data_IF_054983046554
#
_entry.id   IF_054983046554
#
_cell.length_a   1.000
_cell.length_b   1.000
_cell.length_c   1.000
_cell.angle_alpha   90.00
_cell.angle_beta   90.00
_cell.angle_gamma   90.00
#
_symmetry.space_group_name_H-M   'P 1'
#
loop_
_entity.id
_entity.type
_entity.pdbx_description
1 polymer ?
#
# COMPACT_ATOMS: atom_id res chain seq x y z
N UNK A 1 46.82 -9.90 -8.38
CA UNK A 1 48.45 -9.49 -9.16
C UNK A 1 49.31 -9.90 -7.62
N UNK A 2 50.58 -10.71 -7.73
CA UNK A 2 51.14 -10.70 -6.78
C UNK A 2 52.17 -9.57 -6.10
N UNK A 3 52.70 -9.59 -5.22
CA UNK A 3 53.31 -8.78 -4.63
C UNK A 3 54.91 -8.70 -5.62
N UNK A 4 55.04 -9.27 -6.10
CA UNK A 4 56.33 -9.87 -7.54
C UNK A 4 56.05 -8.80 -8.38
N UNK A 5 54.93 -9.48 -8.93
CA UNK A 5 54.46 -8.75 -10.00
C UNK A 5 53.81 -7.08 -9.65
N UNK A 6 53.75 -6.88 -8.77
CA UNK A 6 53.33 -5.44 -8.05
C UNK A 6 54.73 -4.50 -8.32
N UNK A 7 55.73 -4.84 -7.77
CA UNK A 7 56.85 -4.20 -7.32
C UNK A 7 57.68 -4.32 -8.78
N UNK A 8 57.47 -5.05 -9.89
CA UNK A 8 57.99 -4.88 -11.19
C UNK A 8 57.00 -3.63 -11.57
N UNK A 9 55.67 -3.32 -11.82
CA UNK A 9 55.24 -2.60 -12.30
C UNK A 9 55.18 -1.26 -11.66
N UNK A 10 55.31 -0.87 -10.45
CA UNK A 10 54.80 0.11 -10.01
C UNK A 10 56.33 1.06 -9.34
N UNK A 11 56.74 0.85 -10.19
CA UNK A 11 58.06 1.58 -9.79
C UNK A 11 58.22 3.18 -10.07
N UNK A 12 58.08 4.10 -9.12
CA UNK A 12 58.30 5.52 -9.30
C UNK A 12 59.67 5.54 -9.53
N UNK A 13 60.27 6.09 -10.96
CA UNK A 13 61.88 6.54 -10.91
C UNK A 13 62.20 6.94 -9.36
N UNK A 14 63.17 6.73 -8.73
CA UNK A 14 63.86 7.36 -7.80
C UNK A 14 63.49 7.17 -6.16
N UNK A 15 62.50 5.94 -5.91
CA UNK A 15 61.64 5.90 -4.82
C UNK A 15 62.43 4.84 -4.11
N UNK A 16 62.50 4.38 -2.49
CA UNK A 16 63.00 3.63 -1.73
C UNK A 16 62.90 2.09 -2.27
N UNK A 17 62.13 1.72 -3.17
CA UNK A 17 61.05 0.81 -4.00
C UNK A 17 62.27 0.49 -5.02
N UNK A 18 63.10 0.99 -5.47
CA UNK A 18 63.96 0.58 -6.72
C UNK A 18 65.16 0.10 -5.94
N UNK A 19 65.60 0.13 -4.63
CA UNK A 19 66.88 -0.58 -4.11
C UNK A 19 66.11 -2.09 -4.12
N UNK A 20 65.01 -2.52 -3.39
CA UNK A 20 63.72 -3.86 -3.55
C UNK A 20 64.11 -4.34 -4.45
N UNK A 21 63.80 -3.45 -5.84
CA UNK A 21 63.46 -4.05 -6.95
C UNK A 21 65.16 -4.77 -7.63
N UNK A 22 66.41 -3.88 -7.67
CA UNK A 22 67.69 -4.14 -7.50
C UNK A 22 67.54 -5.47 -7.22
N UNK A 23 67.38 -5.54 -5.73
CA UNK A 23 68.07 -6.50 -4.93
C UNK A 23 66.99 -8.11 -5.71
N UNK A 24 65.43 -7.67 -5.95
CA UNK A 24 64.79 -8.28 -6.45
C UNK A 24 65.05 -9.44 -8.15
N UNK A 25 65.63 -8.49 -8.76
CA UNK A 25 66.22 -8.74 -9.69
C UNK A 25 67.69 -9.35 -10.31
N UNK A 26 68.34 -9.21 -9.08
CA UNK A 26 69.74 -9.92 -8.89
C UNK A 26 69.64 -11.20 -8.82
N UNK A 27 68.11 -11.46 -7.93
CA UNK A 27 67.92 -13.25 -7.14
C UNK A 27 66.69 -13.90 -8.48
N UNK A 28 66.92 -12.97 -9.53
CA UNK A 28 65.79 -14.10 -10.73
C UNK A 28 65.28 -15.02 -10.15
N UNK A 29 64.75 -16.52 -10.35
CA UNK A 29 64.24 -17.40 -10.28
C UNK A 29 63.91 -17.76 -8.69
N UNK A 30 65.01 -16.96 -7.36
CA UNK A 30 65.15 -17.06 -5.76
C UNK A 30 64.02 -16.39 -5.06
N UNK A 31 63.72 -15.00 -6.20
CA UNK A 31 62.33 -13.87 -6.02
C UNK A 31 61.28 -14.63 -5.80
N UNK A 32 60.15 -14.79 -5.39
CA UNK A 32 58.79 -15.40 -4.85
C UNK A 32 57.87 -14.58 -5.89
N UNK A 33 57.90 -14.33 -7.17
CA UNK A 33 57.03 -14.22 -8.37
C UNK A 33 55.72 -14.36 -8.10
N UNK A 34 55.53 -15.80 -7.55
CA UNK A 34 54.39 -16.18 -7.68
C UNK A 34 53.65 -16.06 -6.41
N UNK A 35 53.76 -15.59 -5.23
CA UNK A 35 53.68 -16.02 -3.97
C UNK A 35 52.64 -14.72 -3.59
N UNK A 36 51.28 -14.68 -2.92
CA UNK A 36 50.72 -13.78 -2.25
C UNK A 36 51.05 -13.79 -0.90
N UNK A 37 51.91 -14.22 -0.11
CA UNK A 37 52.49 -14.30 1.28
C UNK A 37 53.57 -13.54 1.60
N UNK A 38 53.36 -12.23 2.40
CA UNK A 38 54.28 -11.48 2.64
C UNK A 38 55.84 -11.99 3.22
N UNK A 39 55.43 -13.37 4.05
CA UNK A 39 56.63 -13.96 4.81
C UNK A 39 58.03 -14.54 3.97
N UNK A 40 56.94 -14.91 2.72
CA UNK A 40 58.37 -15.83 1.43
C UNK A 40 59.22 -14.87 0.94
N UNK A 41 58.67 -13.21 0.65
CA UNK A 41 59.43 -12.04 0.25
C UNK A 41 60.53 -11.84 1.17
N UNK A 42 59.60 -11.98 2.87
CA UNK A 42 60.74 -11.44 3.97
C UNK A 42 61.96 -12.75 3.82
N UNK A 43 61.66 -13.66 4.35
CA UNK A 43 62.31 -14.79 3.96
C UNK A 43 63.31 -15.01 3.22
N UNK A 44 63.26 -14.42 1.92
CA UNK A 44 64.05 -14.61 0.61
C UNK A 44 65.05 -13.22 1.45
N UNK A 45 64.97 -12.27 1.83
CA UNK A 45 65.51 -11.15 1.96
C UNK A 45 66.41 -11.31 3.11
N UNK A 46 66.10 -11.93 4.54
CA UNK A 46 66.46 -12.65 5.07
C UNK A 46 67.74 -13.25 5.36
N UNK A 47 67.48 -14.78 4.45
CA UNK A 47 68.69 -15.53 4.10
C UNK A 47 69.28 -14.57 3.01
N UNK A 48 69.31 -14.39 2.11
CA UNK A 48 70.12 -13.73 0.90
C UNK A 48 70.72 -12.09 0.94
N UNK A 49 70.19 -11.26 1.93
CA UNK A 49 70.62 -9.90 2.22
C UNK A 49 71.79 -10.23 3.22
N UNK A 50 72.75 -9.17 2.65
CA UNK A 50 73.96 -8.58 3.32
C UNK A 50 73.41 -8.30 4.56
N UNK A 51 74.51 -8.60 6.04
CA UNK A 51 74.13 -8.03 7.28
C UNK A 51 74.00 -6.52 7.54
N UNK A 52 74.60 -5.84 6.38
CA UNK A 52 74.62 -4.29 6.82
C UNK A 52 73.52 -3.77 6.51
N UNK A 53 72.75 -4.63 4.80
CA UNK A 53 71.73 -3.94 3.93
C UNK A 53 70.00 -4.80 4.36
N UNK A 54 70.38 -5.74 5.37
CA UNK A 54 69.18 -6.72 5.91
C UNK A 54 68.24 -5.85 6.45
N UNK A 55 68.78 -4.97 7.44
CA UNK A 55 67.81 -3.79 8.04
C UNK A 55 67.16 -2.98 7.73
N UNK A 56 67.64 -2.47 6.21
CA UNK A 56 66.89 -1.40 5.54
C UNK A 56 66.00 -2.61 4.48
N UNK A 57 66.15 -3.58 3.37
CA UNK A 57 65.49 -4.02 3.01
C UNK A 57 64.30 -4.90 3.19
N UNK A 58 64.55 -4.72 4.67
CA UNK A 58 63.49 -5.89 5.57
C UNK A 58 62.26 -4.48 5.50
N UNK A 59 62.85 -2.97 6.19
CA UNK A 59 62.01 -2.01 5.83
C UNK A 59 61.62 -1.44 5.49
N UNK A 60 61.92 -1.37 3.90
CA UNK A 60 61.74 -1.11 2.94
C UNK A 60 60.27 -1.91 2.09
N UNK A 61 60.72 -3.35 2.31
CA UNK A 61 59.88 -4.52 1.61
C UNK A 61 58.81 -4.22 2.62
N UNK A 62 58.37 -4.00 3.99
CA UNK A 62 57.62 -3.86 5.09
C UNK A 62 56.53 -2.79 4.48
N UNK A 63 57.02 -1.59 3.83
CA UNK A 63 56.45 -0.37 3.64
C UNK A 63 55.38 -1.01 2.00
N UNK A 64 56.38 -1.47 1.23
CA UNK A 64 55.94 -1.76 0.30
C UNK A 64 55.00 -2.75 -0.09
N UNK A 65 55.11 -4.11 1.18
CA UNK A 65 54.05 -4.54 1.39
C UNK A 65 52.63 -4.19 1.85
N UNK A 66 52.76 -3.16 2.95
CA UNK A 66 51.39 -2.91 3.28
C UNK A 66 50.86 -1.74 2.49
N UNK A 67 51.72 -0.63 1.53
CA UNK A 67 51.53 0.03 0.13
C UNK A 67 50.57 -1.15 -0.92
N UNK A 68 51.19 -2.12 -0.95
CA UNK A 68 50.48 -3.63 -2.02
C UNK A 68 49.20 -3.69 -1.31
N UNK A 69 49.25 -3.98 -0.25
CA UNK A 69 47.85 -5.16 0.62
C UNK A 69 46.59 -3.84 0.66
N UNK A 70 47.15 -2.30 0.59
CA UNK A 70 46.28 -1.62 0.72
C UNK A 70 46.14 -1.09 -0.87
N UNK A 71 46.81 -1.38 -1.98
CA UNK A 71 46.07 -0.97 -3.12
C UNK A 71 45.59 -2.15 -3.59
N UNK A 72 45.70 -3.39 -2.88
CA UNK A 72 44.64 -4.98 -3.65
C UNK A 72 43.88 -4.47 -2.74
N UNK A 73 43.35 -4.10 -1.52
CA UNK A 73 42.00 -3.86 -0.88
C UNK A 73 40.94 -3.15 -1.64
N UNK A 74 41.52 -1.63 -2.20
CA UNK A 74 40.97 -0.62 -2.81
C UNK A 74 40.92 -1.43 -4.41
N UNK A 75 41.51 -2.11 -5.03
CA UNK A 75 41.44 -2.65 -6.68
C UNK A 75 40.37 -3.65 -6.19
N UNK A 76 40.42 -4.71 -5.48
CA UNK A 76 39.07 -5.06 -5.18
C UNK A 76 37.74 -5.10 -4.85
N UNK A 77 37.51 -3.45 -4.64
CA UNK A 77 36.10 -3.19 -4.51
C UNK A 77 35.68 -2.53 -6.06
N UNK A 78 36.66 -2.22 -7.19
CA UNK A 78 36.82 -1.18 -8.10
C UNK A 78 36.09 -2.08 -9.91
N UNK A 79 36.22 -3.62 -9.56
CA UNK A 79 35.73 -4.35 -10.37
C UNK A 79 34.42 -4.23 -10.61
N UNK A 80 33.46 -3.83 -11.44
CA UNK A 80 32.20 -4.59 -12.01
C UNK A 80 31.28 -4.23 -10.98
N UNK A 81 31.28 -4.28 -10.11
CA UNK A 81 29.98 -4.27 -8.90
C UNK A 81 29.69 -2.88 -8.14
N UNK A 82 30.68 -2.28 -8.10
CA UNK A 82 30.94 -0.59 -7.41
C UNK A 82 29.49 0.70 -8.36
N UNK A 83 29.45 -0.34 -9.21
CA UNK A 83 28.36 0.68 -9.77
C UNK A 83 26.53 0.60 -9.51
N UNK A 84 26.92 -0.96 -8.29
CA UNK A 84 25.61 -1.22 -7.50
C UNK A 84 25.91 -1.42 -6.19
N UNK A 85 26.87 0.16 -5.71
CA UNK A 85 27.12 0.72 -4.52
C UNK A 85 25.57 0.64 -3.88
N UNK A 86 25.59 -0.12 -2.53
CA UNK A 86 24.18 0.56 -2.13
C UNK A 86 23.07 1.39 -2.15
N UNK A 87 23.64 2.98 -2.38
CA UNK A 87 23.09 3.65 -2.58
C UNK A 87 22.42 3.79 -3.89
N UNK A 88 23.46 3.84 -4.97
CA UNK A 88 22.83 3.93 -6.52
C UNK A 88 21.31 2.94 -6.49
N UNK A 89 21.78 1.93 -6.13
CA UNK A 89 20.72 0.66 -6.49
C UNK A 89 19.69 1.10 -5.85
N UNK A 90 19.45 1.66 -4.37
CA UNK A 90 18.32 2.27 -4.09
C UNK A 90 17.95 3.45 -4.53
N UNK A 91 18.87 4.11 -4.55
CA UNK A 91 18.25 5.69 -5.98
C UNK A 91 17.74 5.30 -7.41
N UNK A 92 18.38 3.87 -8.13
CA UNK A 92 17.45 3.43 -8.94
C UNK A 92 16.06 3.15 -8.78
N UNK A 93 16.18 2.13 -7.79
CA UNK A 93 14.85 1.84 -7.32
C UNK A 93 13.78 2.50 -6.76
N UNK A 94 14.28 3.29 -6.52
CA UNK A 94 13.38 4.70 -5.74
C UNK A 94 12.70 5.14 -6.71
N UNK A 95 13.74 5.63 -8.20
CA UNK A 95 13.43 6.30 -9.62
C UNK A 95 12.06 5.81 -10.03
N UNK A 96 12.70 4.46 -10.07
CA UNK A 96 11.58 3.35 -10.83
C UNK A 96 10.15 3.20 -10.67
N UNK A 97 10.07 3.18 -8.87
CA UNK A 97 9.45 3.32 -8.48
C UNK A 97 8.06 4.12 -8.81
N UNK A 98 8.87 5.33 -8.35
CA UNK A 98 8.65 6.97 -8.56
C UNK A 98 7.68 7.32 -10.12
N UNK A 99 9.04 6.76 -11.03
CA UNK A 99 8.35 6.62 -12.56
C UNK A 99 6.79 6.07 -12.84
N UNK A 100 7.09 4.44 -12.28
CA UNK A 100 5.83 3.66 -12.04
C UNK A 100 4.35 4.83 -11.81
N UNK A 101 4.61 4.98 -10.53
CA UNK A 101 3.65 5.92 -9.60
C UNK A 101 3.26 7.52 -10.12
N UNK A 102 4.50 7.84 -10.92
CA UNK A 102 3.79 8.77 -12.00
C UNK A 102 2.72 8.30 -13.27
N UNK A 103 3.60 7.84 -13.61
CA UNK A 103 2.49 6.97 -15.37
C UNK A 103 1.67 6.46 -14.66
N UNK A 104 1.11 5.78 -13.41
CA UNK A 104 -0.23 5.59 -12.79
C UNK A 104 -1.09 6.63 -12.80
N UNK A 105 -0.55 7.67 -11.79
CA UNK A 105 -1.10 9.14 -11.82
C UNK A 105 -1.18 9.24 -12.82
N UNK A 106 -0.77 10.00 -14.06
CA UNK A 106 -0.80 10.38 -15.32
C UNK A 106 -1.99 9.87 -16.39
N UNK A 107 -2.55 9.09 -15.98
CA UNK A 107 -3.49 8.05 -16.75
C UNK A 107 -4.69 8.39 -16.28
N UNK A 108 -4.97 9.52 -15.26
CA UNK A 108 -6.59 10.42 -15.07
C UNK A 108 -7.58 9.38 -14.32
N UNK A 109 -8.13 7.81 -14.96
CA UNK A 109 -8.55 6.72 -14.63
C UNK A 109 -8.38 6.54 -13.24
N UNK A 110 -6.97 6.19 -13.07
CA UNK A 110 -6.79 6.06 -11.57
C UNK A 110 -7.15 6.52 -10.93
N UNK A 111 -6.66 8.02 -10.37
CA UNK A 111 -7.31 9.31 -9.36
C UNK A 111 -8.95 8.79 -9.34
N UNK A 112 -9.58 8.83 -10.53
CA UNK A 112 -11.12 9.05 -10.35
C UNK A 112 -11.96 7.45 -9.68
N UNK A 113 -11.27 6.27 -9.93
CA UNK A 113 -11.32 5.39 -9.71
C UNK A 113 -11.51 5.22 -8.18
N UNK A 114 -10.09 5.58 -7.25
CA UNK A 114 -9.61 5.94 -6.00
C UNK A 114 -10.68 6.85 -5.31
N UNK A 115 -11.24 7.43 -5.98
CA UNK A 115 -11.84 8.39 -5.18
C UNK A 115 -13.14 7.36 -4.62
N UNK A 116 -13.37 6.31 -5.58
CA UNK A 116 -14.50 5.69 -4.53
C UNK A 116 -14.00 5.04 -3.32
N UNK A 117 -14.89 4.94 -2.50
CA UNK A 117 -14.52 4.65 -0.62
C UNK A 117 -14.58 3.35 -0.72
N UNK A 118 -15.10 2.52 -1.49
CA UNK A 118 -14.78 0.90 -1.91
C UNK A 118 -13.16 0.34 -2.39
N UNK A 119 -13.19 1.49 -3.55
CA UNK A 119 -11.90 0.38 -4.06
C UNK A 119 -10.52 0.95 -3.15
N UNK A 120 -10.86 2.34 -2.58
CA UNK A 120 -9.57 3.10 -1.85
C UNK A 120 -9.57 2.49 -0.70
N UNK A 121 -10.53 1.80 -0.21
CA UNK A 121 -10.14 0.18 1.22
C UNK A 121 -9.60 -0.72 0.69
N UNK A 122 -10.17 -1.42 -0.32
CA UNK A 122 -8.78 -2.38 -1.30
C UNK A 122 -7.65 -1.91 -1.46
N UNK A 123 -7.71 -0.85 -2.01
CA UNK A 123 -6.04 -0.38 -2.03
C UNK A 123 -5.54 0.00 -1.10
N UNK A 124 -5.90 0.76 -0.14
CA UNK A 124 -5.33 0.83 0.81
C UNK A 124 -4.49 -0.61 1.78
N UNK A 125 -5.64 -1.64 1.94
CA UNK A 125 -5.13 -2.98 2.30
C UNK A 125 -3.95 -3.68 1.61
N UNK A 126 -3.92 -3.62 0.04
CA UNK A 126 -2.89 -4.00 -0.76
C UNK A 126 -1.69 -3.65 -0.62
N UNK A 127 -1.84 -1.88 -0.54
CA UNK A 127 -0.64 -1.34 -0.31
C UNK A 127 0.54 -1.47 0.83
N UNK A 128 -0.59 -1.39 1.72
CA UNK A 128 -0.24 -1.86 3.11
C UNK A 128 0.52 -3.27 3.43
N UNK A 129 -0.40 -4.18 3.01
CA UNK A 129 -0.03 -5.91 2.80
C UNK A 129 1.70 -6.18 1.94
N UNK A 130 1.52 -5.32 0.59
CA UNK A 130 2.20 -5.62 -0.05
C UNK A 130 4.00 -4.61 0.09
N UNK A 131 3.48 -3.39 0.74
CA UNK A 131 4.77 -2.69 1.63
C UNK A 131 5.45 -3.66 2.32
N UNK A 132 4.89 -4.08 3.83
CA UNK A 132 4.72 -5.11 4.49
C UNK A 132 6.15 -6.22 3.61
N UNK A 133 5.37 -6.99 3.51
CA UNK A 133 6.29 -8.26 3.00
C UNK A 133 7.66 -7.85 1.84
N UNK A 134 7.37 -6.54 1.19
CA UNK A 134 8.56 -6.09 0.49
C UNK A 134 9.66 -5.74 1.57
N UNK A 135 9.30 -4.96 2.88
CA UNK A 135 10.09 -4.49 3.76
C UNK A 135 11.00 -5.76 4.73
N UNK A 136 10.07 -6.64 4.72
CA UNK A 136 10.57 -8.36 5.49
C UNK A 136 11.15 -8.49 4.60
N UNK A 137 11.07 -8.81 3.01
CA UNK A 137 12.34 -9.03 1.99
C UNK A 137 13.57 -8.66 2.28
N UNK A 138 13.65 -7.10 2.03
CA UNK A 138 14.33 -6.30 2.14
C UNK A 138 15.15 -6.58 3.21
N UNK A 139 14.68 -6.28 4.25
CA UNK A 139 15.36 -6.32 5.61
C UNK A 139 16.41 -7.71 5.60
N UNK A 140 15.58 -9.22 5.04
CA UNK A 140 15.83 -10.36 5.03
C UNK A 140 17.27 -10.23 4.17
N UNK A 141 17.22 -10.06 3.18
CA UNK A 141 18.62 -10.05 2.06
C UNK A 141 19.18 -9.13 2.73
N UNK A 142 18.95 -7.99 3.67
CA UNK A 142 20.07 -7.18 4.51
C UNK A 142 20.71 -7.81 5.45
N UNK A 143 20.31 -8.91 6.26
CA UNK A 143 20.50 -9.74 6.95
C UNK A 143 21.67 -10.59 6.84
N UNK A 144 21.73 -10.73 5.17
CA UNK A 144 23.23 -11.63 4.77
C UNK A 144 23.95 -11.04 4.86
N UNK A 145 24.31 -10.15 4.53
CA UNK A 145 25.13 -9.03 3.45
C UNK A 145 25.76 -7.65 5.01
N UNK A 146 25.29 -7.86 6.35
CA UNK A 146 26.10 -6.71 6.85
C UNK A 146 26.19 -7.80 8.47
N UNK A 147 27.71 -7.08 8.60
CA UNK A 147 28.27 -7.44 10.00
C UNK A 147 27.27 -7.73 11.40
N UNK A 148 26.93 -8.92 12.24
CA UNK A 148 26.35 -9.59 13.28
C UNK A 148 26.32 -8.30 14.32
N UNK A 149 27.20 -7.23 14.76
CA UNK A 149 27.33 -6.05 15.68
C UNK A 149 26.23 -4.62 15.24
N UNK A 150 26.44 -4.59 14.02
CA UNK A 150 26.07 -3.38 13.35
C UNK A 150 24.79 -3.53 13.29
N UNK A 151 23.95 -4.63 12.36
CA UNK A 151 23.07 -5.65 12.58
C UNK A 151 22.01 -4.89 13.50
N UNK A 152 22.42 -5.53 14.97
CA UNK A 152 21.68 -5.30 16.03
C UNK A 152 21.42 -4.24 16.04
N UNK A 153 22.17 -3.34 16.26
CA UNK A 153 21.56 -1.47 16.53
C UNK A 153 21.03 -0.74 15.41
N UNK A 154 21.04 -1.05 14.41
CA UNK A 154 20.43 -0.36 13.10
C UNK A 154 19.09 -1.27 13.25
N UNK A 155 18.92 -2.57 13.15
CA UNK A 155 17.55 -3.76 13.46
C UNK A 155 16.80 -2.81 14.66
N UNK A 156 17.32 -2.56 16.02
CA UNK A 156 16.41 -2.05 17.05
C UNK A 156 15.73 -0.57 16.59
N UNK A 157 16.65 0.27 16.12
CA UNK A 157 16.52 1.63 15.74
C UNK A 157 14.91 1.49 14.31
N UNK A 158 15.71 0.60 13.66
CA UNK A 158 14.19 0.48 12.38
C UNK A 158 12.96 -0.47 13.37
N UNK A 159 13.17 -1.60 13.98
CA UNK A 159 12.19 -1.58 14.36
C UNK A 159 10.74 -0.75 15.31
N UNK A 160 11.95 0.13 16.15
CA UNK A 160 10.98 1.18 16.76
C UNK A 160 10.60 2.61 16.84
N UNK A 161 10.59 2.70 15.17
CA UNK A 161 10.29 3.48 14.23
C UNK A 161 8.87 2.60 13.60
N UNK A 162 9.06 1.49 12.96
CA UNK A 162 8.31 0.59 12.45
C UNK A 162 7.44 0.40 13.01
N UNK A 163 7.09 0.15 14.76
CA UNK A 163 6.54 0.28 15.77
C UNK A 163 5.28 1.60 15.57
N UNK A 164 6.40 2.39 15.95
CA UNK A 164 5.46 4.01 16.07
C UNK A 164 4.66 4.09 14.33
N UNK A 165 5.30 3.63 13.57
CA UNK A 165 4.32 3.65 12.17
C UNK A 165 3.40 3.33 12.12
N UNK A 166 3.21 1.49 12.75
CA UNK A 166 2.10 0.76 12.79
C UNK A 166 1.37 1.10 14.07
N UNK A 167 1.32 1.88 14.52
CA UNK A 167 0.83 3.04 15.84
C UNK A 167 0.17 3.51 14.90
N UNK A 168 -0.04 5.00 14.40
CA UNK A 168 -0.03 5.66 13.77
C UNK A 168 -1.12 5.12 12.15
N UNK A 169 -0.32 4.03 11.60
CA UNK A 169 -1.28 3.81 10.35
C UNK A 169 -2.70 3.15 11.50
N UNK A 170 -2.12 2.50 11.75
CA UNK A 170 -3.16 1.45 12.74
C UNK A 170 -4.56 2.41 13.33
N UNK A 171 -4.66 3.45 13.89
CA UNK A 171 -5.61 4.78 14.37
C UNK A 171 -6.29 5.46 12.80
N UNK A 172 -5.26 5.45 11.74
CA UNK A 172 -6.05 6.15 10.55
C UNK A 172 -6.97 4.77 9.72
N UNK A 173 -6.18 3.95 9.56
CA UNK A 173 -6.93 2.69 8.92
C UNK A 173 -7.98 2.51 9.92
N UNK A 174 -8.13 2.13 11.42
CA UNK A 174 -9.35 2.39 12.35
C UNK A 174 -10.77 3.22 12.14
N UNK A 175 -9.92 4.88 11.37
CA UNK A 175 -11.20 5.69 11.64
C UNK A 175 -11.12 5.52 10.30
N UNK A 176 -10.26 5.20 8.99
CA UNK A 176 -10.86 5.01 7.78
C UNK A 176 -12.04 3.69 7.24
N UNK A 177 -11.69 3.08 8.31
CA UNK A 177 -12.67 1.48 8.44
C UNK A 177 -13.68 1.49 9.24
N UNK A 178 -13.93 2.83 10.37
CA UNK A 178 -14.93 2.71 11.29
C UNK A 178 -16.28 3.65 10.66
N UNK A 179 -15.54 4.90 9.38
CA UNK A 179 -16.27 5.53 9.23
C UNK A 179 -16.82 5.31 7.89
N UNK A 180 -16.85 4.37 7.09
CA UNK A 180 -17.11 3.47 6.40
C UNK A 180 -18.53 3.12 6.41
N UNK A 181 -18.75 2.34 7.68
CA UNK A 181 -20.61 2.07 8.23
C UNK A 181 -21.00 3.15 8.72
N UNK A 182 -21.02 4.70 8.45
CA UNK A 182 -21.66 6.19 8.68
C UNK A 182 -23.23 5.77 8.64
N UNK A 183 -23.98 5.51 9.72
CA UNK A 183 -25.36 5.42 9.47
C UNK A 183 -26.29 5.92 8.69
N UNK A 184 -25.61 7.68 8.84
CA UNK A 184 -26.13 8.16 8.06
C UNK A 184 -26.23 8.14 6.36
N UNK A 185 -24.89 7.63 6.11
CA UNK A 185 -24.81 7.62 4.23
C UNK A 185 -25.36 6.13 3.87
N UNK A 186 -25.41 5.12 4.84
CA UNK A 186 -26.86 3.87 4.47
C UNK A 186 -27.95 4.65 5.49
N UNK A 187 -28.52 5.52 4.83
CA UNK A 187 -30.03 6.42 5.29
C UNK A 187 -30.89 4.94 4.97
N UNK A 188 -31.38 3.78 5.83
CA UNK A 188 -31.81 2.76 5.33
C UNK A 188 -33.39 3.20 5.08
N UNK A 189 -33.73 2.91 3.28
CA UNK A 189 -34.92 3.88 2.91
C UNK A 189 -35.97 3.61 4.04
N UNK A 190 -37.11 4.30 4.61
CA UNK A 190 -37.70 3.22 5.39
C UNK A 190 -38.85 4.32 5.18
N UNK A 191 -39.85 3.45 4.53
CA UNK A 191 -41.69 4.52 5.20
C UNK A 191 -42.56 4.29 6.42
N UNK A 192 -42.19 4.96 7.33
CA UNK A 192 -42.87 5.21 8.23
C UNK A 192 -43.94 6.09 8.78
N UNK A 193 -44.71 5.90 9.09
CA UNK A 193 -46.06 6.62 9.67
C UNK A 193 -46.67 6.90 8.67
N UNK A 194 -47.12 5.76 8.12
CA UNK A 194 -47.66 5.11 6.75
C UNK A 194 -49.43 4.71 7.71
N UNK A 195 -50.09 6.20 7.71
CA UNK A 195 -51.50 6.15 8.21
C UNK A 195 -52.49 7.05 7.20
N UNK A 196 -53.67 6.42 7.62
CA UNK A 196 -54.90 6.92 6.97
C UNK A 196 -55.48 8.18 7.90
N UNK A 197 -56.13 8.87 7.24
CA UNK A 197 -57.10 10.21 7.64
C UNK A 197 -58.48 9.42 8.54
N UNK A 198 -58.81 8.23 8.44
CA UNK A 198 -59.85 7.74 9.17
C UNK A 198 -59.54 6.24 8.69
N UNK A 199 -59.48 5.39 9.99
CA UNK A 199 -59.67 4.73 9.40
C UNK A 199 -60.97 3.85 9.38
N UNK A 200 -62.26 4.27 9.37
CA UNK A 200 -63.83 3.98 8.27
C UNK A 200 -63.85 5.13 7.64
N UNK A 201 -64.01 4.65 5.98
CA UNK A 201 -64.42 5.45 4.72
C UNK A 201 -65.74 4.49 4.60
N UNK A 202 -66.35 5.49 4.03
CA UNK A 202 -67.74 5.38 3.11
C UNK A 202 -67.72 5.06 2.11
N UNK A 203 -68.44 4.33 1.43
CA UNK A 203 -68.23 3.86 -0.32
C UNK A 203 -68.77 5.18 -1.13
N UNK A 204 -67.61 5.83 -1.83
CA UNK A 204 -68.25 6.90 -2.73
C UNK A 204 -67.39 8.32 -1.84
N UNK A 205 -66.80 8.20 -0.69
CA UNK A 205 -65.97 8.97 -0.29
C UNK A 205 -64.36 8.63 -0.61
N UNK A 206 -63.70 10.09 -0.41
CA UNK A 206 -62.18 10.00 -0.79
C UNK A 206 -61.65 9.39 0.78
N UNK A 207 -60.49 8.91 0.52
CA UNK A 207 -59.15 8.47 2.11
C UNK A 207 -57.96 9.14 1.64
N UNK A 208 -57.44 9.76 2.56
CA UNK A 208 -56.26 10.22 2.32
C UNK A 208 -54.75 9.34 2.79
N UNK A 209 -54.07 8.87 2.50
CA UNK A 209 -53.42 8.09 2.54
C UNK A 209 -51.85 9.06 2.67
N UNK A 210 -51.08 9.19 3.86
CA UNK A 210 -50.14 10.15 4.18
C UNK A 210 -48.64 9.15 4.85
N UNK A 211 -47.91 9.37 4.88
CA UNK A 211 -46.68 9.06 5.42
C UNK A 211 -45.52 9.64 5.56
N UNK A 212 -44.27 9.26 5.76
CA UNK A 212 -43.13 9.95 5.60
C UNK A 212 -41.86 9.05 5.70
N UNK A 213 -40.95 9.21 4.27
CA UNK A 213 -40.26 8.67 4.06
C UNK A 213 -38.90 9.17 4.54
N UNK A 214 -38.10 8.34 5.27
CA UNK A 214 -36.79 8.45 6.32
C UNK A 214 -35.33 7.81 5.15
N UNK A 215 -34.82 8.74 5.04
CA UNK A 215 -33.33 7.72 4.61
C UNK A 215 -33.69 8.13 2.95
N UNK A 216 -32.61 7.27 2.30
CA UNK A 216 -32.44 7.19 1.01
C UNK A 216 -32.03 8.33 0.24
N UNK A 217 -31.68 8.17 -1.40
CA UNK A 217 -31.51 9.86 -1.80
C UNK A 217 -32.35 10.00 -2.77
N UNK A 218 -33.18 10.73 -2.65
CA UNK A 218 -33.59 11.59 -3.49
C UNK A 218 -33.93 11.88 -4.51
N UNK A 219 -34.52 12.27 -5.81
CA UNK A 219 -35.91 12.02 -5.40
C UNK A 219 -36.53 10.59 -5.68
N UNK A 220 -37.83 10.51 -5.23
CA UNK A 220 -38.71 9.22 -4.52
C UNK A 220 -39.43 8.88 -5.64
N UNK A 221 -39.79 7.59 -6.05
CA UNK A 221 -40.94 7.24 -6.20
C UNK A 221 -41.88 6.14 -5.40
N UNK A 222 -42.61 6.85 -5.30
CA UNK A 222 -43.94 6.01 -4.78
C UNK A 222 -45.26 5.46 -5.49
N UNK A 223 -45.23 4.02 -5.20
CA UNK A 223 -46.71 3.34 -5.24
C UNK A 223 -47.19 3.00 -4.39
N UNK A 224 -48.93 3.28 -4.58
CA UNK A 224 -49.71 2.43 -3.56
C UNK A 224 -49.95 1.54 -4.06
N UNK A 225 -49.96 0.37 -4.12
CA UNK A 225 -51.14 -0.66 -4.13
C UNK A 225 -51.90 -1.26 -3.01
N UNK A 226 -53.32 -1.30 -3.88
CA UNK A 226 -54.19 -2.04 -3.15
C UNK A 226 -54.63 -3.45 -2.92
N UNK A 227 -55.31 -4.08 -2.28
CA UNK A 227 -55.89 -5.24 -1.66
C UNK A 227 -57.08 -5.85 -1.41
N UNK A 228 -57.72 -6.34 -2.17
CA UNK A 228 -59.11 -6.38 -1.43
C UNK A 228 -59.12 -7.96 -1.52
N UNK A 229 -60.20 -7.94 -0.83
CA UNK A 229 -60.33 -9.90 -0.35
C UNK A 229 -62.05 -9.78 -1.18
N UNK A 230 -62.74 -8.49 -1.31
CA UNK A 230 -63.92 -8.26 -1.81
C UNK A 230 -64.15 -8.22 -3.24
N UNK A 231 -63.10 -8.01 -3.78
CA UNK A 231 -63.59 -8.15 -5.45
C UNK A 231 -64.50 -6.50 -5.96
N UNK A 232 -63.20 -5.47 -5.51
CA UNK A 232 -63.28 -4.33 -6.19
C UNK A 232 -61.99 -3.55 -6.31
N UNK A 233 -61.33 -3.45 -7.56
CA UNK A 233 -60.21 -2.96 -7.68
C UNK A 233 -59.81 -1.61 -7.62
N UNK A 234 -59.14 -1.16 -6.21
CA UNK A 234 -58.72 0.27 -5.99
C UNK A 234 -57.59 0.99 -7.36
N UNK A 235 -57.66 1.82 -8.17
CA UNK A 235 -56.85 2.03 -8.92
C UNK A 235 -55.44 2.16 -8.02
N UNK A 236 -54.17 1.30 -8.32
CA UNK A 236 -53.05 1.79 -7.89
C UNK A 236 -52.82 3.55 -8.29
N UNK A 237 -51.88 3.86 -6.97
CA UNK A 237 -51.28 5.46 -7.28
C UNK A 237 -49.46 5.33 -7.12
N UNK A 238 -49.26 5.49 -8.83
CA UNK A 238 -48.12 5.55 -8.94
C UNK A 238 -47.49 7.63 -8.65
N UNK A 239 -46.65 7.63 -7.85
CA UNK A 239 -46.07 9.26 -8.07
C UNK A 239 -44.51 9.01 -8.14
N UNK A 240 -44.35 10.44 -9.25
CA UNK A 240 -42.68 9.78 -9.60
C UNK A 240 -42.28 11.22 -9.05
N UNK A 241 -40.61 10.87 -8.67
CA UNK A 241 -39.53 11.96 -8.37
C UNK A 241 -40.28 13.12 -7.62
N UNK A 242 -40.99 13.18 -6.48
CA UNK A 242 -41.24 13.82 -5.49
C UNK A 242 -40.05 14.03 -4.62
N UNK A 243 -39.77 15.33 -4.68
CA UNK A 243 -38.59 15.82 -3.74
C UNK A 243 -38.13 15.81 -2.27
N UNK A 244 -39.33 16.01 -1.13
CA UNK A 244 -40.14 15.80 -0.17
C UNK A 244 -39.70 14.37 0.68
N UNK A 245 -39.96 14.21 1.43
CA UNK A 245 -39.69 12.91 2.99
C UNK A 245 -40.65 12.95 3.59
N UNK A 246 -42.03 13.47 2.97
CA UNK A 246 -43.11 13.26 3.33
C UNK A 246 -44.29 13.15 2.12
N UNK A 247 -45.21 12.44 2.32
CA UNK A 247 -46.25 12.28 0.80
C UNK A 247 -47.53 12.33 1.56
N UNK A 248 -48.41 12.57 0.58
CA UNK A 248 -50.14 12.54 1.21
C UNK A 248 -50.65 12.21 -0.44
N UNK A 249 -51.44 11.57 -0.28
CA UNK A 249 -51.98 10.90 -1.63
C UNK A 249 -53.52 10.36 -1.40
N UNK A 250 -54.87 10.85 -2.02
CA UNK A 250 -55.71 10.82 -2.22
C UNK A 250 -56.36 9.36 -2.69
N UNK A 251 -57.21 8.57 -2.74
CA UNK A 251 -58.10 7.57 -2.67
C UNK A 251 -59.31 7.34 -2.97
N UNK A 252 -59.54 7.43 -4.05
CA UNK A 252 -61.22 7.57 -4.52
C UNK A 252 -61.67 6.28 -3.84
N UNK A 253 -62.63 6.29 -3.01
CA UNK A 253 -63.21 5.09 -2.96
C UNK A 253 -64.66 4.60 -3.82
N UNK A 254 -64.87 4.06 -4.66
CA UNK A 254 -66.03 3.91 -5.82
C UNK A 254 -67.18 3.51 -4.79
N UNK A 255 -68.18 3.96 -5.52
CA UNK A 255 -69.72 4.05 -4.35
C UNK A 255 -70.35 2.66 -4.61
N UNK A 256 -69.97 2.08 -5.09
CA UNK A 256 -70.47 0.71 -5.68
C UNK A 256 -68.95 -0.28 -4.45
N UNK A 257 -68.55 -0.21 -4.04
CA UNK A 257 -67.40 -1.25 -3.11
C UNK A 257 -68.25 -1.60 -1.94
N UNK A 258 -68.37 -2.72 -2.01
CA UNK A 258 -68.74 -3.74 -0.72
C UNK A 258 -67.93 -3.38 0.32
N UNK A 259 -68.78 -3.20 1.42
CA UNK A 259 -68.25 -3.37 2.90
C UNK A 259 -67.07 -3.77 3.14
N UNK A 260 -65.83 -3.61 2.79
CA UNK A 260 -64.87 -4.40 3.22
C UNK A 260 -63.70 -4.04 4.18
N UNK A 261 -62.52 -4.96 4.56
CA UNK A 261 -61.04 -4.75 4.76
C UNK A 261 -60.51 -4.27 4.03
N UNK A 262 -59.55 -3.37 3.13
CA UNK A 262 -58.96 -2.77 2.05
C UNK A 262 -57.34 -3.01 2.57
N UNK A 263 -56.32 -3.89 2.22
CA UNK A 263 -55.07 -3.56 2.38
C UNK A 263 -54.40 -2.69 1.19
N UNK A 264 -53.90 -2.04 1.67
CA UNK A 264 -52.66 -1.51 1.09
C UNK A 264 -51.47 -1.59 1.46
N UNK A 265 -50.44 -1.23 0.61
CA UNK A 265 -48.86 -1.58 0.25
C UNK A 265 -47.94 -0.67 -0.08
N UNK A 266 -48.13 0.29 0.67
CA UNK A 266 -46.97 1.63 -0.05
C UNK A 266 -45.12 1.17 -0.13
N UNK A 267 -45.10 1.41 -1.75
CA UNK A 267 -43.40 0.99 -2.12
C UNK A 267 -42.82 2.14 -2.15
N UNK A 268 -41.94 2.69 -1.46
CA UNK A 268 -40.90 3.92 -2.10
C UNK A 268 -39.84 3.33 -3.06
N UNK A 269 -39.63 3.91 -3.69
CA UNK A 269 -38.04 3.29 -4.60
C UNK A 269 -37.15 4.91 -4.37
N UNK A 270 -36.14 4.65 -4.26
CA UNK A 270 -34.89 6.07 -4.15
C UNK A 270 -34.36 6.13 -5.45
N UNK A 271 -33.35 7.54 -6.00
CA UNK A 271 -32.86 7.63 -6.97
C UNK A 271 -32.01 6.51 -7.33
N UNK A 272 -31.52 5.67 -6.09
CA UNK A 272 -30.24 4.57 -6.23
C UNK A 272 -31.16 3.50 -6.48
N UNK A 273 -32.30 3.53 -6.52
CA UNK A 273 -32.85 2.11 -6.94
C UNK A 273 -33.31 1.10 -5.81
N UNK A 274 -33.14 1.68 -4.43
CA UNK A 274 -33.23 1.02 -2.95
C UNK A 274 -34.80 0.78 -2.87
N UNK A 275 -35.35 0.33 -2.30
CA UNK A 275 -36.94 -0.26 -2.60
C UNK A 275 -37.33 -0.56 -0.63
N UNK A 276 -38.51 0.13 -0.25
CA UNK A 276 -38.82 -0.29 1.12
C UNK A 276 -40.39 -0.44 0.56
N UNK A 277 -40.67 -1.27 1.59
CA UNK A 277 -42.43 -1.45 1.86
C UNK A 277 -43.01 -1.02 3.47
N UNK A 278 -44.32 -0.44 3.11
CA UNK A 278 -45.08 -0.72 4.27
C UNK A 278 -46.26 -0.55 3.82
N UNK A 279 -47.08 -1.61 4.71
CA UNK A 279 -48.37 -2.08 4.44
C UNK A 279 -49.38 -1.31 5.45
N UNK A 280 -50.55 -1.26 5.04
CA UNK A 280 -51.48 -0.54 6.22
C UNK A 280 -53.08 -0.81 5.75
N UNK A 281 -54.23 -0.73 6.40
CA UNK A 281 -55.64 -1.22 6.20
C UNK A 281 -56.63 0.11 6.22
N UNK A 282 -57.77 0.03 5.33
CA UNK A 282 -58.62 0.74 5.47
C UNK A 282 -60.12 -0.13 6.01
N UNK A 283 -60.58 0.43 6.78
CA UNK A 283 -62.10 -0.37 6.64
C UNK A 283 -62.74 0.30 5.49
N UNK A 284 -63.89 -0.41 4.68
CA UNK A 284 -64.94 -0.08 3.87
C UNK A 284 -65.82 0.04 4.54
N UNK A 285 -67.13 0.93 4.67
CA UNK A 285 -68.42 0.81 5.26
C UNK A 285 -69.68 1.37 4.40
N UNK A 286 -70.49 0.27 4.14
CA UNK A 286 -71.62 1.17 3.63
C UNK A 286 -72.15 2.66 3.97
N UNK A 287 -72.71 3.07 2.77
CA UNK A 287 -72.73 4.50 2.73
C UNK A 287 -74.19 5.15 3.71
#
# INVERSE_FOLDING_TARGET
MTFGAWLVGNAGEGGSNERLRKFAADRGSEWPYGSDAPVDYLKVIATHAEPTERKELLDIAGKALEQWEQGRASAGSKGGWSVLSGPVLLAGFGIIIAAILAWGIFQGKLLSDIAKPELARGLITFLFAFSTIAIIILVAIATFWMDKEEVKERFGSAKDLITILIGVLGTILGFYFGAADDPYTRSTLLAANVTTSSPQVRAGDKASVTGIVLGGVGPYDLNIAFTSSAGGGLTPIDVKGFAGGRFAQEVAIASEFQPSLVGYRVTVRDANGTLTSADGTISVVAR
#
